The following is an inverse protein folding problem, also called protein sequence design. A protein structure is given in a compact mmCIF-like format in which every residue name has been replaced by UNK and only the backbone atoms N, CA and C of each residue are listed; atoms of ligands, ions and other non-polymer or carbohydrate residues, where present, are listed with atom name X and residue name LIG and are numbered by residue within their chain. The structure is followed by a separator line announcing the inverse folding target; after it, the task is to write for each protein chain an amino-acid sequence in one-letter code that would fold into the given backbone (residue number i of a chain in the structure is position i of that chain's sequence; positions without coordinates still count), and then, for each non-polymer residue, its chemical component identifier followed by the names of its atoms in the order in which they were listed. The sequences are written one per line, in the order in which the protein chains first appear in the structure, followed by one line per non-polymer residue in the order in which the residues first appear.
data_IF_691622352613
#
_entry.id   IF_691622352613
#
_cell.length_a   1.000
_cell.length_b   1.000
_cell.length_c   1.000
_cell.angle_alpha   90.00
_cell.angle_beta   90.00
_cell.angle_gamma   90.00
#
_symmetry.space_group_name_H-M   'P 1'
#
loop_
_entity.id
_entity.type
_entity.pdbx_description
1 polymer ?
#
# COMPACT_ATOMS: atom_id res chain seq x y z
N UNK A 1 -25.72 2.03 -10.91
CA UNK A 1 -24.99 1.41 -10.33
C UNK A 1 -24.65 0.34 -10.68
N UNK A 2 -22.95 0.09 -11.21
CA UNK A 2 -22.48 -0.36 -12.12
C UNK A 2 -22.39 -2.20 -11.03
N UNK A 3 -22.79 -3.34 -11.83
CA UNK A 3 -22.42 -4.44 -10.85
C UNK A 3 -20.67 -4.79 -11.42
N UNK A 4 -20.03 -5.24 -9.63
CA UNK A 4 -18.33 -6.39 -10.73
C UNK A 4 -18.90 -7.44 -10.80
N UNK A 5 -17.72 -7.43 -12.63
CA UNK A 5 -18.48 -9.01 -13.17
C UNK A 5 -17.33 -9.83 -12.80
N UNK A 6 -16.11 -9.05 -12.40
CA UNK A 6 -15.43 -9.52 -12.08
C UNK A 6 -14.43 -9.00 -10.48
N UNK A 7 -14.75 -9.19 -9.60
CA UNK A 7 -14.20 -8.63 -8.03
C UNK A 7 -12.86 -8.39 -8.18
N UNK A 8 -12.06 -9.20 -8.19
CA UNK A 8 -10.43 -8.98 -8.13
C UNK A 8 -10.02 -8.00 -9.55
N UNK A 9 -10.66 -8.02 -10.93
CA UNK A 9 -10.06 -6.79 -11.54
C UNK A 9 -10.95 -5.64 -11.31
N UNK A 10 -12.73 -5.31 -11.13
CA UNK A 10 -13.24 -4.35 -11.08
C UNK A 10 -12.36 -3.28 -10.16
N UNK A 11 -12.54 -4.07 -8.93
CA UNK A 11 -11.88 -3.26 -6.90
C UNK A 11 -10.80 -2.45 -7.96
N UNK A 12 -9.47 -3.24 -8.11
CA UNK A 12 -8.32 -2.46 -8.87
C UNK A 12 -8.82 -1.42 -9.47
N UNK A 13 -9.51 -2.11 -10.58
CA UNK A 13 -9.60 -0.61 -11.75
C UNK A 13 -10.27 0.39 -10.39
N UNK A 14 -11.43 0.03 -10.43
CA UNK A 14 -12.05 2.06 -9.65
C UNK A 14 -11.44 1.94 -8.85
N UNK A 15 -10.53 1.39 -7.67
CA UNK A 15 -9.74 2.09 -6.92
C UNK A 15 -8.69 2.85 -7.56
N UNK A 16 -8.08 2.39 -8.67
CA UNK A 16 -7.14 3.38 -9.36
C UNK A 16 -7.92 4.40 -10.16
N UNK A 17 -8.76 4.33 -10.48
CA UNK A 17 -9.96 5.59 -10.85
C UNK A 17 -10.10 6.36 -10.03
N UNK A 18 -10.88 6.40 -8.55
CA UNK A 18 -10.47 6.75 -7.71
C UNK A 18 -9.66 7.37 -7.36
N UNK A 19 -8.50 7.58 -7.42
CA UNK A 19 -7.39 7.83 -7.15
C UNK A 19 -6.94 8.94 -7.82
N UNK A 20 -6.94 8.56 -9.31
CA UNK A 20 -6.84 9.47 -10.71
C UNK A 20 -8.09 10.77 -10.57
N UNK A 21 -9.08 10.47 -10.22
CA UNK A 21 -10.52 11.29 -10.02
C UNK A 21 -10.09 12.12 -8.93
N UNK A 22 -9.63 11.99 -7.75
CA UNK A 22 -9.30 13.04 -6.46
C UNK A 22 -8.21 13.58 -6.83
N UNK A 23 -7.26 13.60 -7.37
CA UNK A 23 -5.77 13.88 -7.75
C UNK A 23 -6.17 14.89 -8.75
N UNK A 24 -7.21 15.04 -9.77
CA UNK A 24 -7.30 15.98 -10.74
C UNK A 24 -7.96 17.20 -10.04
N UNK A 25 -8.95 16.72 -8.79
CA UNK A 25 -9.63 17.23 -8.53
C UNK A 25 -9.04 19.02 -7.84
N UNK A 26 -9.63 20.06 -8.09
CA UNK A 26 -9.08 21.42 -7.34
C UNK A 26 -9.35 20.99 -5.91
N UNK A 27 -8.57 21.91 -4.87
CA UNK A 27 -8.12 22.02 -3.57
C UNK A 27 -9.66 23.10 -3.16
N UNK A 28 -9.88 23.20 -3.50
CA UNK A 28 -11.47 24.44 -4.07
C UNK A 28 -12.33 23.61 -3.78
N UNK A 29 -12.72 22.59 -4.64
CA UNK A 29 -14.02 21.66 -4.61
C UNK A 29 -14.25 20.77 -3.62
N UNK A 30 -13.10 20.59 -2.43
CA UNK A 30 -12.90 19.22 -1.76
C UNK A 30 -13.41 19.51 -0.02
N UNK A 31 -13.62 21.37 0.46
CA UNK A 31 -13.65 21.40 1.43
C UNK A 31 -12.82 21.36 2.22
N UNK A 32 -12.83 20.49 3.14
CA UNK A 32 -12.01 19.55 4.90
C UNK A 32 -10.97 18.75 3.64
N UNK A 33 -9.93 18.60 4.22
CA UNK A 33 -9.30 17.43 2.94
C UNK A 33 -8.47 16.22 3.79
N UNK A 34 -8.88 15.21 3.54
CA UNK A 34 -8.95 14.23 4.33
C UNK A 34 -8.23 13.33 3.02
N UNK A 35 -7.38 13.81 2.30
CA UNK A 35 -7.01 13.56 0.98
C UNK A 35 -5.97 12.24 1.07
N UNK A 36 -5.11 12.19 2.20
CA UNK A 36 -4.08 11.65 2.99
C UNK A 36 -4.82 10.06 3.36
N UNK A 37 -5.80 10.55 4.22
CA UNK A 37 -6.45 9.31 4.56
C UNK A 37 -7.46 8.12 3.65
N UNK A 38 -8.01 9.37 2.90
CA UNK A 38 -8.34 8.67 1.34
C UNK A 38 -7.47 7.90 0.79
N UNK A 39 -5.95 8.64 0.35
CA UNK A 39 -4.94 7.94 -0.59
C UNK A 39 -4.71 6.58 0.44
N UNK A 40 -4.31 6.72 1.53
CA UNK A 40 -3.82 5.46 2.43
C UNK A 40 -4.87 4.36 2.26
N UNK A 41 -6.18 4.80 2.26
CA UNK A 41 -7.38 3.65 1.96
C UNK A 41 -7.38 2.94 1.15
N UNK A 42 -7.13 3.51 -0.07
CA UNK A 42 -7.18 3.44 -1.65
C UNK A 42 -6.00 2.30 -2.07
N UNK A 43 -4.68 2.99 -1.30
CA UNK A 43 -3.26 2.13 -1.38
C UNK A 43 -3.49 0.86 -0.56
N UNK A 44 -4.39 0.77 0.79
CA UNK A 44 -4.43 -0.29 1.31
C UNK A 44 -5.34 -1.48 0.90
N UNK A 45 -6.05 -1.09 -0.34
CA UNK A 45 -7.00 -1.73 -0.89
C UNK A 45 -6.52 -2.48 -2.01
N UNK A 46 -5.64 -1.69 -2.82
CA UNK A 46 -5.27 -1.75 -3.89
C UNK A 46 -3.49 -2.82 -3.73
N UNK A 47 -3.59 -3.35 -2.00
CA UNK A 47 -2.02 -4.27 -1.63
C UNK A 47 -2.91 -5.20 -1.28
N UNK A 48 -3.62 -4.87 -0.52
CA UNK A 48 -4.10 -5.98 0.19
C UNK A 48 -5.30 -7.15 -0.15
N UNK A 49 -6.45 -6.53 -1.43
CA UNK A 49 -6.84 -7.50 -2.02
C UNK A 49 -6.12 -8.18 -3.23
N UNK A 50 -5.12 -7.64 -3.74
CA UNK A 50 -4.77 -8.41 -5.19
C UNK A 50 -3.62 -9.29 -4.11
N UNK A 51 -3.36 -8.65 -3.09
CA UNK A 51 -2.40 -9.99 -2.48
C UNK A 51 -3.22 -11.24 -1.36
N UNK A 52 -4.13 -10.88 -0.94
CA UNK A 52 -5.23 -12.26 -0.93
C UNK A 52 -5.82 -12.48 -1.49
N UNK A 53 -6.32 -12.08 -2.68
CA UNK A 53 -7.57 -12.71 -3.77
C UNK A 53 -6.41 -13.60 -4.78
N UNK A 54 -5.43 -13.02 -5.14
CA UNK A 54 -4.89 -13.71 -6.63
C UNK A 54 -3.19 -13.96 -5.91
N UNK A 55 -2.67 -14.20 -4.79
CA UNK A 55 -1.69 -14.33 -3.95
C UNK A 55 -0.73 -15.25 -5.25
N UNK A 56 -1.06 -15.89 -5.74
CA UNK A 56 -0.03 -16.92 -7.01
C UNK A 56 0.80 -16.39 -7.80
N UNK A 57 0.00 -15.02 -8.22
CA UNK A 57 -0.01 -14.24 -9.55
C UNK A 57 1.29 -13.10 -8.60
N UNK A 58 1.21 -12.68 -7.52
CA UNK A 58 2.18 -11.62 -7.04
C UNK A 58 3.62 -11.83 -7.66
N UNK A 59 4.20 -11.04 -7.80
CA UNK A 59 5.74 -11.22 -8.28
C UNK A 59 6.64 -11.70 -7.28
N UNK A 60 7.52 -12.56 -7.07
CA UNK A 60 8.82 -13.02 -6.38
C UNK A 60 9.77 -12.48 -6.90
N UNK A 61 10.13 -11.24 -8.05
CA UNK A 61 10.85 -10.58 -7.91
C UNK A 61 11.48 -10.12 -6.21
N UNK A 62 13.14 -9.66 -6.74
CA UNK A 62 13.51 -8.87 -5.78
C UNK A 62 13.38 -7.41 -5.45
N UNK A 63 12.59 -7.08 -4.70
CA UNK A 63 12.52 -5.24 -4.27
C UNK A 63 13.58 -4.45 -4.02
N UNK A 64 13.60 -3.61 -4.92
CA UNK A 64 14.46 -2.50 -5.25
C UNK A 64 13.71 -1.16 -5.96
N UNK A 65 14.23 -0.45 -5.90
CA UNK A 65 13.97 0.86 -6.00
C UNK A 65 13.31 1.25 -7.63
N UNK A 66 13.35 -0.03 -7.97
CA UNK A 66 12.94 0.01 -9.28
C UNK A 66 10.85 -0.01 -9.12
N UNK A 67 11.13 -0.04 -7.84
CA UNK A 67 9.37 -0.26 -7.18
C UNK A 67 9.37 1.03 -6.51
N UNK A 68 10.06 2.01 -6.73
CA UNK A 68 9.88 3.06 -5.87
C UNK A 68 10.12 2.89 -4.07
N UNK A 69 10.50 1.59 -3.61
CA UNK A 69 11.28 1.49 -2.45
C UNK A 69 12.33 1.72 -2.53
N UNK A 70 13.30 2.72 -1.40
CA UNK A 70 14.44 3.02 -1.49
C UNK A 70 14.52 2.16 0.32
N UNK A 71 15.79 1.94 0.14
CA UNK A 71 16.46 0.95 1.08
C UNK A 71 16.10 1.78 2.82
N UNK A 72 15.73 3.16 2.59
CA UNK A 72 15.95 4.16 4.15
C UNK A 72 14.67 3.95 4.63
N UNK A 73 13.95 3.51 3.92
CA UNK A 73 12.26 3.29 4.29
C UNK A 73 12.18 2.20 5.02
N UNK A 74 12.76 1.27 5.04
CA UNK A 74 12.86 -0.36 5.29
C UNK A 74 13.87 -0.13 6.81
N UNK A 75 13.02 -0.05 7.61
CA UNK A 75 14.11 -0.41 9.07
C UNK A 75 14.23 -1.50 9.27
N UNK A 76 13.37 -2.67 9.36
CA UNK A 76 13.00 -4.19 9.76
C UNK A 76 12.79 -5.13 8.28
N UNK A 77 13.94 -5.90 8.07
CA UNK A 77 12.97 -6.82 7.25
C UNK A 77 13.88 -8.45 7.02
N UNK A 78 13.41 -9.20 8.20
CA UNK A 78 14.18 -10.23 8.13
C UNK A 78 14.11 -11.07 7.10
N UNK A 79 14.91 -11.72 6.79
CA UNK A 79 14.84 -12.59 5.26
C UNK A 79 15.26 -12.34 3.94
N UNK A 80 14.96 -12.49 2.98
CA UNK A 80 14.74 -12.24 1.72
C UNK A 80 14.15 -11.29 0.94
N UNK A 81 14.32 -9.71 0.24
CA UNK A 81 13.60 -9.33 0.66
C UNK A 81 13.15 -9.38 -0.87
N UNK A 82 11.48 -10.10 -1.53
CA UNK A 82 10.81 -9.76 -2.53
C UNK A 82 10.12 -9.17 -1.84
N UNK A 83 9.02 -9.03 -3.54
CA UNK A 83 7.77 -8.07 -3.46
C UNK A 83 6.81 -8.81 -2.84
N UNK A 84 6.70 -10.26 -2.41
CA UNK A 84 5.71 -11.02 -2.83
C UNK A 84 5.79 -10.74 -0.66
N UNK A 85 7.06 -11.23 -0.43
CA UNK A 85 6.98 -10.70 0.94
C UNK A 85 6.63 -9.41 1.56
N UNK A 86 7.36 -8.91 0.60
CA UNK A 86 6.88 -6.95 1.53
C UNK A 86 5.24 -6.76 1.35
N UNK A 87 4.62 -7.27 0.40
CA UNK A 87 2.93 -6.77 0.68
C UNK A 87 2.44 -7.77 1.56
N UNK A 88 3.16 -9.06 1.81
CA UNK A 88 2.39 -10.06 2.52
C UNK A 88 2.84 -9.60 3.85
N UNK A 89 3.89 -8.59 4.35
CA UNK A 89 4.28 -8.09 5.86
C UNK A 89 3.18 -6.76 5.95
N UNK A 90 3.27 -5.98 4.99
CA UNK A 90 2.09 -5.10 4.67
C UNK A 90 0.53 -5.54 4.84
N UNK A 91 0.22 -6.67 4.33
CA UNK A 91 -1.15 -6.91 4.48
C UNK A 91 -1.14 -7.56 6.42
N UNK A 92 -0.09 -8.38 6.46
CA UNK A 92 -0.17 -8.18 8.04
C UNK A 92 -0.17 -7.60 8.98
N UNK A 93 0.22 -6.64 8.59
CA UNK A 93 0.48 -5.26 9.40
C UNK A 93 -0.47 -4.43 9.64
N UNK A 94 -1.11 -4.54 8.82
CA UNK A 94 -2.45 -4.35 8.43
C UNK A 94 -3.84 -4.85 9.37
N UNK A 95 -3.96 -6.13 9.20
CA UNK A 95 -4.73 -7.31 9.62
C UNK A 95 -4.59 -7.81 11.62
N UNK A 96 -3.66 -6.84 11.83
CA UNK A 96 -3.12 -7.26 13.39
C UNK A 96 -3.29 -5.75 13.79
N UNK A 97 -3.58 -4.59 12.97
CA UNK A 97 -3.28 -3.12 13.55
C UNK A 97 -2.64 -2.52 13.82
N UNK A 98 -1.18 -2.99 12.95
CA UNK A 98 -0.06 -2.38 13.51
C UNK A 98 0.44 -1.13 12.11
N UNK A 99 -0.36 -0.04 11.69
CA UNK A 99 -0.21 0.58 11.00
C UNK A 99 -0.32 1.79 11.86
N UNK A 100 0.48 3.36 11.29
CA UNK A 100 0.25 4.37 11.95
C UNK A 100 0.58 4.85 11.10
N UNK A 101 0.13 6.31 11.09
CA UNK A 101 0.08 7.23 10.54
C UNK A 101 1.13 8.48 11.05
N UNK A 102 2.17 8.86 10.21
CA UNK A 102 3.01 9.92 11.05
C UNK A 102 3.36 11.17 10.72
N UNK A 103 3.95 12.12 11.04
CA UNK A 103 4.43 13.31 10.53
C UNK A 103 5.87 14.14 11.24
N UNK A 104 6.44 14.44 9.99
CA UNK A 104 7.70 15.09 10.63
C UNK A 104 7.42 16.39 10.71
N UNK A 105 6.42 16.49 10.85
CA UNK A 105 5.75 17.79 11.49
C UNK A 105 4.77 18.52 12.02
N UNK A 106 4.32 18.90 12.86
CA UNK A 106 2.80 18.80 13.63
C UNK A 106 1.41 19.25 12.89
N UNK A 107 2.17 19.61 11.82
CA UNK A 107 0.27 20.16 10.61
C UNK A 107 0.01 18.89 9.63
N UNK A 108 0.85 18.25 9.11
CA UNK A 108 0.53 16.97 8.43
C UNK A 108 1.00 16.20 8.45
N UNK A 109 0.08 14.83 7.99
CA UNK A 109 0.37 13.29 7.91
C UNK A 109 1.06 13.23 6.91
N UNK A 110 2.90 12.86 7.03
CA UNK A 110 3.77 12.81 5.70
C UNK A 110 4.04 11.26 4.88
N UNK A 111 3.85 10.14 6.62
CA UNK A 111 4.49 8.94 6.31
C UNK A 111 3.26 8.47 6.90
N UNK A 112 3.55 6.59 6.46
CA UNK A 112 2.74 5.80 7.15
C UNK A 112 4.09 4.78 7.20
N UNK A 113 3.55 4.07 8.73
CA UNK A 113 4.24 3.01 9.03
C UNK A 113 3.76 1.90 9.32
N UNK A 114 4.30 0.71 9.16
CA UNK A 114 3.73 -0.71 9.44
C UNK A 114 4.56 -1.49 9.80
N UNK A 115 4.10 -2.46 10.98
CA UNK A 115 5.11 -3.33 11.72
C UNK A 115 4.56 -4.85 11.45
N UNK A 116 5.34 -5.81 10.96
CA UNK A 116 4.83 -7.05 11.43
C UNK A 116 5.64 -8.13 12.21
N UNK A 117 5.26 -8.85 13.21
CA UNK A 117 5.86 -9.72 14.11
C UNK A 117 5.33 -11.25 13.72
N UNK A 118 6.13 -11.96 13.73
CA UNK A 118 6.15 -13.55 14.13
C UNK A 118 5.24 -13.56 15.37
N UNK A 119 4.53 -14.96 15.92
CA UNK A 119 3.77 -15.58 16.55
C UNK A 119 4.42 -15.31 17.97
N UNK A 120 4.33 -14.63 19.07
CA UNK A 120 4.69 -14.78 19.80
C UNK A 120 6.21 -14.35 20.31
N UNK A 121 6.52 -13.49 19.55
CA UNK A 121 7.64 -12.75 19.22
C UNK A 121 7.15 -10.75 19.82
N UNK A 122 8.16 -10.38 20.30
CA UNK A 122 8.18 -9.41 21.06
C UNK A 122 8.75 -8.22 19.97
N UNK A 123 9.53 -8.62 19.18
CA UNK A 123 10.55 -7.74 18.22
C UNK A 123 9.88 -8.28 16.82
N UNK A 124 9.56 -7.12 16.07
CA UNK A 124 9.19 -7.49 14.84
C UNK A 124 9.88 -7.83 13.79
N UNK A 125 9.54 -8.59 12.57
CA UNK A 125 10.18 -9.16 11.78
C UNK A 125 10.15 -8.15 10.99
N UNK A 126 9.45 -7.24 10.40
CA UNK A 126 9.35 -6.49 9.65
C UNK A 126 8.66 -4.85 10.20
N UNK A 127 9.52 -4.24 9.91
CA UNK A 127 9.27 -2.44 9.83
C UNK A 127 9.45 -1.74 8.68
N UNK A 128 8.50 -1.04 8.63
CA UNK A 128 8.55 -0.03 7.22
C UNK A 128 7.98 1.69 7.41
N UNK A 129 8.78 2.53 7.37
CA UNK A 129 8.54 3.79 7.27
C UNK A 129 8.87 4.69 6.17
N UNK A 130 7.61 4.64 5.57
CA UNK A 130 7.16 4.97 3.83
C UNK A 130 6.51 5.87 3.96
N UNK A 131 7.36 7.24 2.90
CA UNK A 131 6.19 8.57 2.52
C UNK A 131 4.98 8.07 1.65
N UNK A 132 3.90 9.18 2.79
CA UNK A 132 2.54 8.77 1.66
C UNK A 132 2.74 8.77 0.08
N UNK A 133 3.25 9.35 -0.17
CA UNK A 133 3.61 9.75 -1.93
C UNK A 133 4.66 8.38 -2.35
N UNK A 134 5.60 7.86 -1.80
CA UNK A 134 5.60 6.68 -1.93
C UNK A 134 5.22 5.57 -1.92
N UNK A 135 4.48 5.44 -0.91
CA UNK A 135 3.41 4.07 -1.01
C UNK A 135 2.37 4.27 -1.96
N UNK A 136 1.90 5.61 -2.59
CA UNK A 136 0.36 5.56 -3.62
C UNK A 136 1.76 5.44 -5.04
N UNK A 137 2.74 5.52 -5.47
CA UNK A 137 3.73 5.45 -6.20
C UNK A 137 3.51 3.88 -6.59
N UNK A 138 4.28 3.22 -5.14
CA UNK A 138 4.02 1.82 -4.90
C UNK A 138 3.12 0.67 -5.27
N UNK A 139 1.71 1.26 -4.32
CA UNK A 139 0.47 0.71 -4.48
C UNK A 139 -0.21 0.65 -6.50
N UNK A 140 -0.03 1.66 -6.56
CA UNK A 140 -0.09 2.10 -8.63
C UNK A 140 0.21 0.92 -9.35
N UNK A 141 1.89 0.92 -9.27
CA UNK A 141 2.20 0.10 -9.73
C UNK A 141 2.22 -1.14 -9.22
N UNK A 142 2.18 -1.94 -8.13
CA UNK A 142 1.82 -3.24 -8.15
C UNK A 142 0.27 -3.49 -8.66
N UNK A 143 -0.59 -2.70 -8.50
CA UNK A 143 -2.12 -2.96 -9.14
C UNK A 143 -1.82 -3.21 -10.12
N UNK A 144 -1.27 -2.03 -10.98
CA UNK A 144 -1.11 -2.24 -12.62
C UNK A 144 -0.18 -3.56 -13.11
N UNK A 145 0.61 -4.00 -12.51
CA UNK A 145 1.53 -4.75 -12.50
C UNK A 145 0.70 -6.46 -12.34
N UNK A 146 -0.38 -6.41 -11.38
CA UNK A 146 -1.68 -7.16 -11.14
C UNK A 146 -2.38 -7.50 -12.13
N UNK A 147 -3.15 -6.53 -12.50
CA UNK A 147 -3.89 -6.22 -13.78
C UNK A 147 -3.18 -6.76 -14.84
N UNK A 148 -1.76 -6.85 -15.02
CA UNK A 148 -1.28 -7.17 -16.60
C UNK A 148 -1.83 -8.78 -16.14
N UNK A 149 -1.87 -9.45 -15.29
CA UNK A 149 -1.25 -10.94 -15.00
C UNK A 149 -3.01 -11.46 -14.76
N UNK A 150 -3.29 -11.01 -14.84
CA UNK A 150 -5.61 -10.97 -14.84
C UNK A 150 -5.78 -11.09 -16.65
#
# INVERSE_FOLDING_TARGET
MSCYKKFEIDFIKRTLGILEQYEQCSPLELGEKYEITLFVNCCVGLIVIPQQVIYDSVPSDRLDYSWDIQNDYIIIFKGERTIKKFVRHIRNSIAHGHIQLTSDNESEITHVEFEDYKYGEKLPTFRLRIPVKALIKFAKKFAETMLSKL
#
